data_IF_799079859165
#
_entry.id   IF_799079859165
#
_cell.length_a   1.000
_cell.length_b   1.000
_cell.length_c   1.000
_cell.angle_alpha   90.00
_cell.angle_beta   90.00
_cell.angle_gamma   90.00
#
_symmetry.space_group_name_H-M   'P 1'
#
loop_
_entity.id
_entity.type
_entity.pdbx_description
1 polymer ?
#
# COMPACT_ATOMS: atom_id res chain seq x y z
N UNK A 1 8.25 38.34 -53.77
CA UNK A 1 6.98 39.26 -54.41
C UNK A 1 5.37 38.78 -54.32
N UNK A 2 5.43 39.43 -53.82
CA UNK A 2 3.50 39.54 -53.90
C UNK A 2 2.28 38.65 -53.41
N UNK A 3 1.67 38.70 -52.73
CA UNK A 3 0.20 39.71 -52.10
C UNK A 3 -0.41 38.98 -52.92
N UNK A 4 -1.62 38.70 -52.88
CA UNK A 4 -2.87 39.51 -51.82
C UNK A 4 -3.93 38.49 -52.16
N UNK A 5 -5.28 37.90 -51.12
CA UNK A 5 -6.25 39.11 -50.68
C UNK A 5 -7.15 37.83 -50.25
N UNK A 6 -7.97 38.94 -49.48
CA UNK A 6 -8.86 39.35 -49.10
C UNK A 6 -9.53 39.53 -47.67
N UNK A 7 -10.34 41.01 -47.24
CA UNK A 7 -10.79 41.21 -46.30
C UNK A 7 -10.75 40.14 -44.33
N UNK A 8 -10.80 40.95 -43.74
CA UNK A 8 -11.30 42.40 -42.69
C UNK A 8 -12.96 42.03 -42.82
N UNK A 9 -13.15 42.34 -41.16
CA UNK A 9 -13.52 43.22 -40.73
C UNK A 9 -14.07 42.55 -39.31
N UNK A 10 -13.77 44.05 -38.36
CA UNK A 10 -13.44 44.46 -37.03
C UNK A 10 -14.44 44.92 -36.17
N UNK A 11 -14.41 44.08 -35.27
CA UNK A 11 -15.02 44.91 -33.54
C UNK A 11 -16.79 45.27 -33.45
N UNK A 12 -17.44 45.21 -32.41
CA UNK A 12 -17.02 46.27 -31.46
C UNK A 12 -18.18 44.98 -30.15
N UNK A 13 -18.21 45.27 -29.00
CA UNK A 13 -19.08 45.23 -27.90
C UNK A 13 -19.79 46.32 -28.03
N UNK A 14 -20.93 46.95 -27.02
CA UNK A 14 -21.39 46.93 -26.00
C UNK A 14 -22.97 46.87 -25.26
N UNK A 15 -22.83 46.49 -23.53
CA UNK A 15 -23.98 46.76 -22.69
C UNK A 15 -25.24 47.31 -23.46
N UNK A 16 -26.29 46.50 -22.54
CA UNK A 16 -27.54 47.46 -21.98
C UNK A 16 -28.51 47.74 -21.46
N UNK A 17 -29.46 47.74 -21.01
CA UNK A 17 -30.42 48.56 -20.05
C UNK A 17 -32.34 48.23 -21.34
N UNK A 18 -33.48 48.25 -20.96
CA UNK A 18 -34.13 48.02 -19.79
C UNK A 18 -35.55 47.79 -20.29
N UNK A 19 -36.31 47.46 -19.22
CA UNK A 19 -37.90 46.99 -19.05
C UNK A 19 -38.57 46.40 -19.26
N UNK A 20 -39.86 46.25 -19.07
CA UNK A 20 -40.49 45.93 -17.68
C UNK A 20 -41.78 44.64 -17.61
N UNK A 21 -41.81 44.04 -16.65
CA UNK A 21 -42.84 43.94 -15.40
C UNK A 21 -43.91 42.81 -15.83
N UNK A 22 -43.47 41.38 -15.80
CA UNK A 22 -44.87 40.81 -14.30
C UNK A 22 -44.19 39.77 -13.51
N UNK A 23 -44.16 39.71 -12.15
CA UNK A 23 -44.62 40.62 -11.18
C UNK A 23 -43.59 40.91 -10.14
N UNK A 24 -43.53 41.87 -9.62
CA UNK A 24 -44.22 42.06 -7.96
C UNK A 24 -43.89 40.62 -6.99
N UNK A 25 -43.27 40.54 -5.47
CA UNK A 25 -42.81 41.69 -4.55
C UNK A 25 -42.15 40.45 -3.44
N UNK A 26 -40.85 40.18 -3.00
CA UNK A 26 -40.34 41.22 -2.02
C UNK A 26 -38.92 39.84 -0.75
N UNK A 27 -37.87 40.78 -0.74
CA UNK A 27 -37.64 40.91 0.57
C UNK A 27 -38.21 40.42 1.81
N UNK A 28 -37.28 39.54 3.09
CA UNK A 28 -35.99 39.65 3.62
C UNK A 28 -36.18 38.42 4.56
N UNK A 29 -34.44 38.44 4.54
CA UNK A 29 -33.84 37.73 5.67
C UNK A 29 -34.36 36.90 6.84
N UNK A 30 -33.50 36.07 6.95
CA UNK A 30 -33.14 35.04 8.42
C UNK A 30 -33.72 35.05 9.61
N UNK A 31 -34.02 33.91 10.08
CA UNK A 31 -33.53 33.28 11.11
C UNK A 31 -34.03 32.11 11.83
N UNK A 32 -32.81 30.98 12.07
CA UNK A 32 -32.98 29.53 12.77
C UNK A 32 -34.74 29.41 12.81
N UNK A 33 -34.08 28.00 12.72
CA UNK A 33 -35.15 26.50 13.20
C UNK A 33 -35.55 25.55 12.22
N UNK A 34 -34.80 25.06 11.39
CA UNK A 34 -35.33 24.05 10.08
C UNK A 34 -35.41 22.29 10.67
N UNK A 35 -36.24 22.50 12.20
CA UNK A 35 -36.66 21.32 12.26
C UNK A 35 -37.52 21.02 10.88
N UNK A 36 -37.73 19.79 9.81
CA UNK A 36 -38.52 19.19 9.32
C UNK A 36 -37.53 18.27 8.38
N UNK A 37 -36.54 17.89 8.24
CA UNK A 37 -36.01 16.97 7.59
C UNK A 37 -35.08 15.85 8.15
N UNK A 38 -35.09 15.88 10.20
CA UNK A 38 -34.88 14.79 10.54
C UNK A 38 -35.66 13.16 10.27
N UNK A 39 -36.49 12.73 9.64
CA UNK A 39 -37.71 12.08 9.96
C UNK A 39 -37.92 11.24 8.84
N UNK A 40 -37.26 10.72 8.06
CA UNK A 40 -37.36 9.80 6.99
C UNK A 40 -36.08 8.81 6.68
N UNK A 41 -34.96 8.82 7.40
CA UNK A 41 -33.80 7.62 7.65
C UNK A 41 -33.60 6.75 8.50
N UNK A 42 -34.50 6.31 9.39
CA UNK A 42 -34.41 5.68 10.94
C UNK A 42 -35.22 4.16 10.69
N UNK A 43 -35.67 4.04 9.90
CA UNK A 43 -36.79 2.98 9.76
C UNK A 43 -36.03 2.03 9.31
N UNK A 44 -34.24 1.54 8.81
CA UNK A 44 -33.86 0.56 8.42
C UNK A 44 -33.06 -0.10 9.11
N UNK A 45 -32.33 0.45 10.29
CA UNK A 45 -30.99 -0.79 10.85
C UNK A 45 -31.50 -1.69 12.24
N UNK A 46 -32.84 -1.45 12.55
CA UNK A 46 -32.97 -1.78 13.87
C UNK A 46 -33.40 -3.36 13.74
N UNK A 47 -32.32 -4.23 12.45
CA UNK A 47 -32.37 -5.89 12.49
C UNK A 47 -31.77 -6.49 12.04
N UNK A 48 -30.24 -5.98 12.88
CA UNK A 48 -29.01 -6.78 12.62
C UNK A 48 -28.63 -6.73 14.49
N UNK A 49 -29.53 -6.32 15.26
CA UNK A 49 -28.64 -6.17 16.58
C UNK A 49 -29.58 -7.07 17.47
N UNK A 50 -29.57 -8.34 16.66
CA UNK A 50 -30.38 -9.44 18.04
C UNK A 50 -29.31 -10.69 17.84
N UNK A 51 -28.13 -10.53 18.17
CA UNK A 51 -27.42 -12.25 18.76
C UNK A 51 -26.42 -11.99 19.04
N UNK A 52 -25.99 -10.25 20.30
CA UNK A 52 -24.65 -10.42 21.07
C UNK A 52 -25.19 -10.68 22.07
N UNK A 53 -24.54 -11.75 23.60
CA UNK A 53 -24.72 -12.05 24.86
C UNK A 53 -24.89 -10.71 25.62
N UNK A 54 -25.16 -10.76 26.81
CA UNK A 54 -25.35 -9.42 27.53
C UNK A 54 -23.80 -9.41 28.55
N UNK A 55 -23.35 -10.74 28.61
CA UNK A 55 -22.37 -11.29 29.24
C UNK A 55 -20.97 -9.85 28.62
N UNK A 56 -20.87 -9.83 27.62
CA UNK A 56 -19.53 -8.92 27.40
C UNK A 56 -19.28 -8.14 27.65
N UNK A 57 -20.90 -7.06 27.78
CA UNK A 57 -21.27 -5.75 28.15
C UNK A 57 -20.52 -5.76 29.53
N UNK A 58 -20.47 -6.86 30.49
CA UNK A 58 -20.31 -6.56 31.74
C UNK A 58 -18.64 -6.42 31.95
N UNK A 59 -17.75 -6.98 31.18
CA UNK A 59 -16.37 -6.73 31.70
C UNK A 59 -16.16 -5.50 31.02
N UNK A 60 -16.50 -4.95 30.19
CA UNK A 60 -15.69 -3.36 29.71
C UNK A 60 -16.25 -2.63 30.80
N UNK A 61 -16.76 -2.45 31.49
CA UNK A 61 -17.47 -1.37 32.58
C UNK A 61 -16.27 -0.85 34.00
N UNK A 62 -14.71 -1.51 33.89
CA UNK A 62 -13.98 -0.90 34.84
C UNK A 62 -12.35 -0.83 34.02
N UNK A 63 -12.39 -0.36 33.31
CA UNK A 63 -11.13 -0.22 32.70
C UNK A 63 -11.26 1.40 32.55
N UNK A 64 -10.10 2.03 33.25
CA UNK A 64 -10.51 3.26 33.57
C UNK A 64 -10.05 4.12 32.10
N UNK A 65 -10.81 5.13 31.51
CA UNK A 65 -10.37 6.22 30.68
C UNK A 65 -9.47 7.48 30.76
N UNK A 66 -8.33 6.92 30.41
CA UNK A 66 -7.61 7.69 30.17
C UNK A 66 -6.53 6.50 29.43
N UNK A 67 -5.99 6.93 27.95
CA UNK A 67 -4.85 6.19 27.32
C UNK A 67 -5.60 5.73 25.98
N UNK A 68 -6.94 5.95 26.42
CA UNK A 68 -7.99 5.32 24.68
C UNK A 68 -7.75 5.57 23.72
N UNK A 69 -6.59 5.97 22.95
CA UNK A 69 -6.74 6.74 21.60
C UNK A 69 -5.99 5.16 20.91
N UNK A 70 -4.68 5.45 21.53
CA UNK A 70 -3.54 4.34 20.82
C UNK A 70 -3.62 2.70 21.58
N UNK A 71 -4.69 2.23 21.64
CA UNK A 71 -4.68 1.08 22.15
C UNK A 71 -5.87 0.58 21.91
N UNK A 72 -5.93 -0.90 21.36
CA UNK A 72 -7.46 -1.29 20.81
C UNK A 72 -7.28 -2.60 21.63
N UNK A 73 -8.50 -3.65 21.77
CA UNK A 73 -8.86 -5.30 21.87
C UNK A 73 -9.02 -5.72 20.78
N UNK A 74 -8.26 -7.63 20.69
CA UNK A 74 -9.21 -7.88 19.91
C UNK A 74 -10.36 -8.82 19.88
N UNK A 75 -11.28 -8.78 19.34
CA UNK A 75 -12.61 -8.85 19.35
C UNK A 75 -12.72 -10.67 18.93
N UNK A 76 -11.97 -10.62 17.87
CA UNK A 76 -12.27 -12.38 17.56
C UNK A 76 -11.27 -12.12 16.44
N UNK A 77 -10.89 -13.91 16.36
CA UNK A 77 -9.49 -14.07 15.33
C UNK A 77 -9.72 -15.24 14.48
N UNK A 78 -10.25 -15.00 13.24
CA UNK A 78 -10.47 -15.99 12.31
C UNK A 78 -9.38 -16.33 10.97
N UNK A 79 -8.86 -17.40 10.85
CA UNK A 79 -8.04 -17.18 9.39
C UNK A 79 -6.73 -16.42 9.79
N UNK A 80 -6.55 -16.01 10.63
CA UNK A 80 -5.27 -15.27 11.29
C UNK A 80 -5.76 -13.80 10.64
N UNK A 81 -7.51 -13.43 10.51
CA UNK A 81 -8.02 -12.06 10.59
C UNK A 81 -8.44 -11.75 11.95
N UNK A 82 -7.73 -10.65 12.83
CA UNK A 82 -7.72 -10.35 14.17
C UNK A 82 -8.97 -9.35 14.29
N UNK A 83 -10.14 -9.13 14.33
CA UNK A 83 -10.67 -8.12 14.75
C UNK A 83 -10.46 -7.14 15.98
N UNK A 84 -9.78 -5.69 15.63
CA UNK A 84 -9.52 -5.15 17.04
C UNK A 84 -10.55 -3.78 16.97
N UNK A 85 -11.03 -3.64 18.23
CA UNK A 85 -11.79 -2.65 19.24
C UNK A 85 -10.86 -1.66 19.75
N UNK A 86 -11.46 -0.75 19.47
CA UNK A 86 -10.86 0.65 20.27
C UNK A 86 -9.68 1.98 19.43
N UNK A 87 -9.20 1.02 18.29
CA UNK A 87 -8.50 1.41 18.06
C UNK A 87 -9.19 2.74 16.66
N UNK A 88 -9.14 4.03 16.94
CA UNK A 88 -9.80 5.05 16.29
C UNK A 88 -8.88 6.07 15.36
N UNK A 89 -7.63 6.24 15.96
CA UNK A 89 -6.33 7.01 15.38
C UNK A 89 -5.94 5.66 14.06
N UNK A 90 -5.91 4.68 14.33
CA UNK A 90 -5.18 3.76 13.48
C UNK A 90 -5.20 4.39 11.95
N UNK A 91 -3.61 4.03 10.98
CA UNK A 91 -3.90 4.22 10.05
C UNK A 91 -3.84 2.78 9.10
N UNK A 92 -4.42 3.48 7.74
CA UNK A 92 -4.19 2.19 6.97
C UNK A 92 -2.71 1.72 6.41
N UNK A 93 -2.61 0.54 6.49
CA UNK A 93 -0.55 -0.23 6.47
C UNK A 93 -0.05 0.29 7.78
N UNK A 94 -0.63 1.03 8.69
CA UNK A 94 0.08 0.91 10.12
C UNK A 94 0.77 -0.06 10.58
N UNK A 95 1.65 -0.55 11.29
CA UNK A 95 2.11 -1.80 11.96
C UNK A 95 1.95 -1.65 13.42
N UNK A 96 1.13 -2.47 13.71
CA UNK A 96 0.46 -2.57 15.06
C UNK A 96 1.07 -4.04 15.93
N UNK A 97 1.60 -3.82 16.93
CA UNK A 97 1.91 -4.83 17.72
C UNK A 97 0.48 -5.19 18.72
N UNK A 98 0.97 -6.59 18.85
CA UNK A 98 0.24 -7.35 19.78
C UNK A 98 0.77 -7.69 21.28
N UNK A 99 0.36 -7.86 22.29
CA UNK A 99 0.89 -7.98 23.53
C UNK A 99 2.01 -9.96 23.65
N UNK A 100 1.15 -10.37 23.15
CA UNK A 100 2.45 -11.22 22.63
C UNK A 100 3.75 -11.56 21.68
N UNK A 101 3.98 -9.73 21.05
CA UNK A 101 4.96 -9.23 20.33
C UNK A 101 4.76 -9.70 19.35
N UNK A 102 3.87 -10.22 18.47
CA UNK A 102 3.15 -10.40 17.14
C UNK A 102 3.51 -8.96 16.47
N UNK A 103 4.06 -8.96 15.23
CA UNK A 103 3.24 -7.43 14.42
C UNK A 103 2.01 -7.45 13.21
N UNK A 104 1.35 -7.17 13.23
CA UNK A 104 0.60 -7.09 12.48
C UNK A 104 0.61 -6.08 11.69
N UNK A 105 -0.41 -5.72 10.52
CA UNK A 105 -0.82 -4.89 9.69
C UNK A 105 -1.68 -4.18 9.82
N UNK A 106 -2.18 -3.47 9.94
CA UNK A 106 -3.76 -2.18 9.94
C UNK A 106 -4.16 -2.71 8.53
N UNK A 107 -4.62 -3.20 8.29
CA UNK A 107 -5.43 -3.38 7.07
C UNK A 107 -7.20 -4.22 7.20
N UNK A 108 -8.06 -3.94 5.96
CA UNK A 108 -9.47 -4.15 6.61
C UNK A 108 -9.46 -5.83 6.46
N UNK A 109 -8.45 -6.59 6.19
CA UNK A 109 -8.57 -7.84 6.00
C UNK A 109 -6.76 -8.57 6.21
N UNK A 110 -6.44 -9.23 7.12
CA UNK A 110 -5.05 -9.35 7.11
C UNK A 110 -5.00 -10.94 8.03
N UNK A 111 -3.81 -11.36 8.16
CA UNK A 111 -3.64 -13.12 8.37
C UNK A 111 -2.73 -13.41 9.77
N UNK A 112 -3.17 -13.88 10.89
CA UNK A 112 -2.47 -14.48 11.72
C UNK A 112 -2.83 -15.33 12.63
N UNK A 113 -2.35 -16.38 12.84
CA UNK A 113 -2.86 -17.46 13.49
C UNK A 113 -2.35 -17.29 15.29
N UNK A 114 -1.78 -16.82 15.91
CA UNK A 114 -1.13 -16.69 17.36
C UNK A 114 -1.84 -15.74 18.35
N UNK A 115 -2.25 -14.90 17.38
CA UNK A 115 -3.30 -14.21 18.67
C UNK A 115 -4.15 -14.30 19.32
N UNK A 116 -4.56 -13.91 20.78
CA UNK A 116 -5.84 -14.54 21.32
C UNK A 116 -6.65 -13.18 21.44
N UNK A 117 -7.66 -13.88 21.51
CA UNK A 117 -9.07 -12.91 22.28
C UNK A 117 -8.85 -11.85 23.38
N UNK A 118 -9.30 -11.24 23.52
CA UNK A 118 -9.36 -10.10 24.22
C UNK A 118 -8.09 -9.59 24.42
N UNK A 119 -6.93 -9.70 24.04
CA UNK A 119 -5.45 -9.55 23.40
C UNK A 119 -6.00 -7.78 23.77
N UNK A 120 -4.82 -7.23 23.99
CA UNK A 120 -4.61 -5.99 23.57
C UNK A 120 -3.40 -5.64 22.34
N UNK A 121 -4.04 -4.40 21.87
CA UNK A 121 -3.29 -4.08 20.57
C UNK A 121 -2.50 -2.78 20.62
N UNK A 122 -1.20 -2.20 20.35
CA UNK A 122 -0.99 -0.97 20.45
C UNK A 122 -0.83 -1.05 19.42
N UNK A 123 -1.15 0.78 18.99
CA UNK A 123 -0.77 1.33 17.83
C UNK A 123 0.84 1.59 17.28
N UNK A 124 1.75 1.25 16.58
CA UNK A 124 3.13 1.72 16.51
C UNK A 124 3.32 3.42 15.80
N UNK A 125 1.94 3.97 15.17
CA UNK A 125 2.33 5.37 14.91
C UNK A 125 3.16 4.82 13.36
N UNK A 126 3.98 4.54 13.14
CA UNK A 126 4.53 3.82 11.96
C UNK A 126 4.27 3.10 10.59
N UNK A 127 3.84 3.58 9.74
CA UNK A 127 4.07 2.67 8.74
C UNK A 127 4.51 1.33 8.27
N UNK A 128 4.23 0.70 7.71
CA UNK A 128 4.94 -0.43 7.54
C UNK A 128 6.59 -0.52 6.77
N UNK A 129 7.67 -0.18 7.43
CA UNK A 129 9.20 0.47 6.82
C UNK A 129 10.14 -0.64 6.92
N UNK A 130 10.55 -1.32 6.00
CA UNK A 130 11.91 -2.19 5.93
C UNK A 130 13.07 -1.61 5.99
N UNK A 131 14.32 -2.20 6.49
CA UNK A 131 15.03 -1.61 6.50
C UNK A 131 15.91 -2.40 5.32
N UNK A 132 16.62 -1.20 4.53
CA UNK A 132 17.74 -1.09 3.15
C UNK A 132 18.81 -1.11 3.28
N UNK A 133 19.64 -1.02 2.46
CA UNK A 133 21.40 -1.18 2.14
C UNK A 133 21.72 -2.07 1.60
N UNK A 134 22.98 -1.85 1.48
CA UNK A 134 24.01 -3.07 0.69
C UNK A 134 24.19 -4.15 1.85
N UNK A 135 24.23 -3.97 3.38
CA UNK A 135 24.13 -4.71 4.41
C UNK A 135 23.29 -5.88 4.59
N UNK A 136 22.41 -5.74 3.54
CA UNK A 136 21.32 -6.79 3.44
C UNK A 136 21.85 -8.11 2.57
N UNK A 137 22.96 -8.08 1.54
CA UNK A 137 23.58 -8.74 0.33
C UNK A 137 24.48 -10.11 1.21
N UNK A 138 24.02 -11.25 1.12
CA UNK A 138 24.33 -12.63 1.19
C UNK A 138 23.57 -12.52 2.86
N UNK A 139 22.70 -12.14 2.96
CA UNK A 139 21.59 -12.38 4.24
C UNK A 139 20.21 -13.18 4.15
N UNK A 140 19.84 -13.60 4.59
CA UNK A 140 18.11 -14.58 4.97
C UNK A 140 17.58 -13.16 6.18
N UNK A 141 16.93 -13.40 5.45
CA UNK A 141 15.84 -11.81 6.10
C UNK A 141 14.14 -12.52 6.08
N UNK A 142 13.41 -11.91 6.95
CA UNK A 142 11.82 -11.96 6.76
C UNK A 142 11.15 -10.62 6.42
N UNK A 143 9.63 -10.79 6.26
CA UNK A 143 9.09 -10.11 5.35
C UNK A 143 9.42 -8.33 5.99
N UNK A 144 9.87 -8.33 7.10
CA UNK A 144 10.29 -7.21 7.81
C UNK A 144 10.96 -6.78 7.81
N UNK A 145 12.29 -8.11 7.37
CA UNK A 145 13.67 -7.68 7.46
C UNK A 145 14.33 -7.54 8.73
N UNK A 146 13.97 -8.52 9.63
CA UNK A 146 14.44 -9.27 10.69
C UNK A 146 15.36 -10.53 9.88
N UNK A 147 16.75 -10.51 10.31
CA UNK A 147 17.59 -11.57 9.87
C UNK A 147 16.60 -13.18 10.69
N UNK A 148 17.25 -13.63 9.47
CA UNK A 148 16.92 -15.22 10.03
C UNK A 148 17.61 -16.61 9.73
N UNK A 149 18.83 -16.08 9.33
CA UNK A 149 20.12 -16.66 9.04
C UNK A 149 21.48 -17.29 10.45
N UNK A 150 20.38 -16.37 11.78
CA UNK A 150 21.73 -16.58 12.94
C UNK A 150 22.82 -15.93 12.66
N UNK A 151 23.39 -15.16 11.94
CA UNK A 151 24.43 -14.44 11.93
C UNK A 151 25.00 -13.39 12.36
N UNK A 152 23.88 -13.12 13.19
CA UNK A 152 23.88 -11.66 14.57
C UNK A 152 22.87 -10.58 13.46
N UNK A 153 23.07 -9.44 14.64
CA UNK A 153 22.08 -8.53 13.89
C UNK A 153 22.92 -7.57 12.43
N UNK A 154 22.06 -7.41 11.69
CA UNK A 154 21.68 -6.67 10.31
C UNK A 154 21.84 -4.90 10.98
N UNK A 155 23.13 -4.11 10.93
CA UNK A 155 23.03 -2.63 11.16
C UNK A 155 22.67 -2.25 9.30
N UNK A 156 21.36 -1.80 9.25
CA UNK A 156 21.17 -0.60 8.37
C UNK A 156 20.93 0.59 8.93
N UNK A 157 21.47 1.59 7.57
CA UNK A 157 21.58 2.79 8.03
C UNK A 157 20.37 3.44 7.71
N UNK A 158 19.42 3.08 6.71
CA UNK A 158 18.10 3.56 5.81
C UNK A 158 16.99 2.41 6.15
N UNK A 159 16.26 3.18 6.33
CA UNK A 159 14.46 2.38 6.16
C UNK A 159 13.73 3.10 5.09
N UNK A 160 13.01 1.86 4.21
CA UNK A 160 12.18 2.59 3.38
C UNK A 160 10.57 1.68 3.65
N UNK A 161 9.54 2.44 3.32
CA UNK A 161 8.66 1.83 3.22
C UNK A 161 8.06 0.98 1.91
N UNK A 162 7.48 -0.04 2.27
CA UNK A 162 7.44 -1.26 1.74
C UNK A 162 6.31 -0.70 0.69
N UNK A 163 5.43 0.24 0.79
CA UNK A 163 4.38 0.80 -0.28
C UNK A 163 5.00 1.53 -0.73
N UNK A 164 5.95 2.17 -1.61
CA UNK A 164 6.23 3.19 -2.41
C UNK A 164 5.54 3.27 -3.81
N UNK A 165 4.79 4.56 -4.20
CA UNK A 165 4.30 4.87 -5.55
C UNK A 165 5.55 4.40 -6.64
N UNK A 166 5.08 3.70 -7.55
CA UNK A 166 5.80 3.13 -8.51
C UNK A 166 5.98 4.72 -9.39
N UNK A 167 7.29 4.43 -10.07
CA UNK A 167 7.89 6.35 -10.83
C UNK A 167 6.63 6.08 -11.78
N UNK A 168 6.52 7.13 -12.39
CA UNK A 168 5.57 7.74 -13.53
C UNK A 168 6.44 7.32 -14.96
N UNK A 169 5.72 7.63 -15.80
CA UNK A 169 5.52 7.11 -17.28
C UNK A 169 6.80 8.41 -18.19
N UNK A 170 6.70 9.92 -17.83
CA UNK A 170 8.50 10.16 -18.30
C UNK A 170 9.64 10.63 -17.52
N UNK A 171 9.27 9.44 -16.10
CA UNK A 171 10.68 8.93 -15.23
C UNK A 171 11.89 7.67 -15.39
N UNK A 172 10.58 6.90 -16.66
CA UNK A 172 11.47 5.87 -17.34
C UNK A 172 11.95 5.77 -18.29
N UNK A 173 13.33 5.31 -18.70
CA UNK A 173 14.03 5.18 -19.77
C UNK A 173 13.71 4.15 -20.83
N UNK A 174 13.80 3.87 -21.81
CA UNK A 174 13.86 2.96 -22.76
C UNK A 174 14.91 1.99 -22.35
N UNK A 175 14.55 0.46 -22.81
CA UNK A 175 15.11 -0.69 -21.80
C UNK A 175 16.51 -1.09 -22.89
N UNK A 176 17.57 -0.52 -22.64
CA UNK A 176 18.89 -0.50 -23.82
C UNK A 176 19.97 -1.42 -23.11
N UNK A 177 19.94 -2.37 -21.94
CA UNK A 177 20.84 -3.30 -21.50
C UNK A 177 20.63 -4.27 -21.28
N UNK A 178 20.84 -5.38 -21.81
CA UNK A 178 20.27 -7.12 -21.88
C UNK A 178 20.90 -7.46 -20.51
N UNK A 179 19.93 -8.23 -20.03
CA UNK A 179 20.79 -9.24 -18.72
C UNK A 179 20.53 -10.97 -18.94
N UNK A 180 21.48 -11.36 -19.03
CA UNK A 180 21.67 -12.65 -19.71
C UNK A 180 21.75 -13.66 -18.52
N UNK A 181 20.92 -14.69 -18.92
CA UNK A 181 20.30 -15.77 -18.25
C UNK A 181 21.60 -17.21 -18.29
N UNK A 182 22.06 -17.09 -18.93
CA UNK A 182 23.44 -17.98 -19.40
C UNK A 182 22.83 -19.27 -20.15
N UNK A 183 21.25 -19.05 -20.23
CA UNK A 183 20.73 -20.16 -21.22
C UNK A 183 20.83 -19.87 -22.07
N UNK A 184 21.08 -20.54 -23.04
CA UNK A 184 21.53 -19.87 -24.60
C UNK A 184 20.03 -20.16 -25.02
N UNK A 185 18.80 -21.29 -24.78
CA UNK A 185 17.47 -21.35 -25.02
C UNK A 185 16.70 -19.93 -25.18
N UNK A 186 17.12 -19.18 -23.53
CA UNK A 186 16.16 -18.10 -23.77
C UNK A 186 17.29 -17.04 -23.73
N UNK A 187 18.60 -16.65 -23.76
CA UNK A 187 19.49 -15.63 -24.08
C UNK A 187 19.48 -15.28 -25.70
N UNK A 188 18.90 -16.31 -26.38
CA UNK A 188 18.62 -16.42 -28.22
C UNK A 188 17.23 -16.30 -28.62
N UNK A 189 16.23 -16.86 -27.91
CA UNK A 189 15.07 -16.65 -28.35
C UNK A 189 13.91 -15.56 -27.57
N UNK A 190 14.32 -15.44 -26.71
CA UNK A 190 13.86 -14.18 -25.40
C UNK A 190 14.55 -13.88 -24.70
N UNK A 191 15.47 -12.57 -24.96
CA UNK A 191 16.07 -11.60 -24.72
C UNK A 191 15.60 -11.04 -23.72
N UNK A 192 16.06 -10.85 -22.59
CA UNK A 192 15.62 -10.45 -21.03
C UNK A 192 16.39 -8.60 -20.86
N UNK A 193 15.74 -7.66 -20.79
CA UNK A 193 16.29 -6.64 -20.41
C UNK A 193 16.26 -5.96 -19.16
N UNK A 194 17.22 -5.01 -19.26
CA UNK A 194 17.36 -4.80 -17.80
C UNK A 194 16.25 -3.64 -17.16
N UNK A 195 15.69 -3.83 -16.06
CA UNK A 195 13.92 -3.24 -16.18
C UNK A 195 12.74 -3.48 -16.91
N UNK A 196 12.98 -4.59 -17.47
CA UNK A 196 11.93 -5.59 -17.67
C UNK A 196 11.10 -6.52 -16.71
N UNK A 197 10.15 -6.70 -16.55
CA UNK A 197 9.63 -7.68 -16.01
C UNK A 197 9.25 -8.93 -16.87
N UNK A 198 9.26 -10.25 -16.94
CA UNK A 198 9.52 -11.35 -17.42
C UNK A 198 8.90 -12.59 -16.44
N UNK A 199 8.07 -13.39 -17.06
CA UNK A 199 6.74 -14.03 -16.32
C UNK A 199 7.51 -15.76 -16.70
N UNK A 200 7.73 -16.12 -15.57
CA UNK A 200 8.29 -17.81 -15.80
C UNK A 200 7.11 -18.47 -15.46
N UNK A 201 6.23 -19.09 -16.68
CA UNK A 201 5.39 -19.47 -16.40
C UNK A 201 5.34 -21.29 -16.61
N UNK A 202 4.72 -22.20 -15.57
CA UNK A 202 4.74 -23.84 -16.13
C UNK A 202 4.19 -24.39 -15.36
N UNK A 203 4.12 -25.59 -15.22
CA UNK A 203 3.78 -27.00 -14.39
C UNK A 203 4.52 -27.32 -12.80
N UNK A 204 3.85 -27.76 -12.12
CA UNK A 204 4.90 -28.06 -10.99
C UNK A 204 6.25 -29.16 -11.63
N UNK A 205 7.21 -29.04 -10.59
CA UNK A 205 8.78 -29.28 -11.27
C UNK A 205 9.08 -28.81 -12.90
N UNK A 206 8.27 -28.19 -13.51
CA UNK A 206 9.57 -27.83 -14.37
C UNK A 206 10.43 -27.19 -14.64
N UNK A 207 11.19 -27.00 -13.71
CA UNK A 207 12.45 -26.21 -13.28
C UNK A 207 12.12 -24.76 -13.56
N UNK A 208 11.18 -24.15 -13.21
CA UNK A 208 10.93 -22.50 -13.00
C UNK A 208 12.02 -21.96 -11.82
N UNK A 209 12.23 -22.83 -10.30
CA UNK A 209 13.01 -22.45 -10.13
C UNK A 209 14.69 -22.28 -10.07
N UNK A 210 15.12 -23.63 -10.98
CA UNK A 210 16.14 -23.49 -11.74
C UNK A 210 16.53 -22.75 -12.49
N UNK A 211 15.84 -22.03 -12.98
CA UNK A 211 15.96 -20.90 -14.05
C UNK A 211 16.14 -19.92 -13.33
N UNK A 212 15.41 -19.33 -12.91
CA UNK A 212 15.91 -17.99 -11.83
C UNK A 212 17.01 -18.39 -11.27
N UNK A 213 17.80 -19.63 -10.71
CA UNK A 213 18.74 -19.71 -9.61
C UNK A 213 20.00 -19.67 -10.59
N UNK A 214 19.63 -20.34 -11.88
CA UNK A 214 20.93 -20.63 -12.64
C UNK A 214 20.86 -19.03 -13.17
N UNK A 215 20.48 -18.21 -13.57
CA UNK A 215 20.27 -16.62 -13.92
C UNK A 215 20.96 -15.88 -12.84
N UNK A 216 20.55 -16.01 -11.94
CA UNK A 216 21.57 -15.37 -10.27
C UNK A 216 22.40 -15.51 -10.17
N UNK A 217 23.01 -17.17 -10.72
CA UNK A 217 24.02 -17.49 -10.18
C UNK A 217 25.35 -17.43 -11.82
N UNK A 218 24.68 -16.83 -12.75
CA UNK A 218 25.66 -16.65 -13.97
C UNK A 218 25.58 -15.32 -13.84
N UNK A 219 25.11 -14.32 -13.14
CA UNK A 219 25.44 -12.64 -12.21
C UNK A 219 26.45 -12.53 -11.64
N UNK A 220 26.84 -13.47 -11.26
CA UNK A 220 28.23 -13.30 -10.45
C UNK A 220 29.60 -13.36 -11.21
N UNK A 221 29.85 -13.73 -12.50
CA UNK A 221 30.72 -13.47 -13.34
C UNK A 221 30.80 -12.54 -14.09
N UNK A 222 29.91 -11.25 -14.15
CA UNK A 222 29.98 -10.00 -14.40
C UNK A 222 30.20 -9.26 -13.39
N UNK A 223 29.36 -9.66 -11.96
CA UNK A 223 30.29 -8.48 -10.71
C UNK A 223 31.59 -9.15 -10.33
N UNK A 224 32.21 -10.41 -10.49
CA UNK A 224 33.76 -9.89 -10.20
C UNK A 224 34.06 -9.31 -11.03
N UNK A 225 33.96 -8.79 -12.37
CA UNK A 225 34.96 -7.55 -12.70
C UNK A 225 34.87 -6.34 -12.27
N UNK A 226 36.22 -5.55 -11.90
CA UNK A 226 37.03 -4.47 -11.43
C UNK A 226 36.03 -2.86 -11.85
N UNK A 227 35.18 -3.26 -12.90
CA UNK A 227 34.89 -2.12 -13.55
C UNK A 227 33.35 -1.95 -12.70
N UNK A 228 33.18 -0.74 -12.09
CA UNK A 228 31.93 -0.46 -11.07
C UNK A 228 30.79 -0.46 -11.92
N UNK A 229 31.49 0.07 -13.28
CA UNK A 229 30.04 0.66 -14.49
C UNK A 229 29.66 -0.56 -14.98
N UNK A 230 30.12 -1.67 -15.04
CA UNK A 230 30.10 -3.12 -15.16
C UNK A 230 29.44 -3.73 -14.14
N UNK A 231 29.27 -3.36 -12.67
CA UNK A 231 28.60 -4.05 -12.11
C UNK A 231 26.54 -4.44 -12.74
N UNK A 232 26.37 -5.67 -13.41
CA UNK A 232 25.38 -5.48 -13.87
C UNK A 232 23.92 -5.78 -12.77
N UNK A 233 23.88 -6.60 -11.91
CA UNK A 233 22.57 -6.10 -11.14
C UNK A 233 23.11 -7.14 -9.50
N UNK A 234 22.69 -6.60 -8.20
CA UNK A 234 22.12 -7.12 -7.07
C UNK A 234 20.69 -8.15 -7.48
N UNK A 235 20.99 -9.45 -7.29
CA UNK A 235 19.91 -10.11 -7.09
C UNK A 235 19.39 -10.66 -5.82
N UNK A 236 18.07 -10.60 -5.71
CA UNK A 236 16.92 -10.59 -4.64
C UNK A 236 15.94 -11.49 -5.19
N UNK A 237 15.97 -12.95 -3.81
CA UNK A 237 15.19 -14.27 -4.24
C UNK A 237 14.24 -14.13 -3.50
N UNK A 238 13.07 -13.74 -3.23
CA UNK A 238 11.50 -14.20 -2.59
C UNK A 238 11.62 -15.37 -2.68
N UNK A 239 11.19 -15.90 -1.57
CA UNK A 239 10.37 -17.44 -1.35
C UNK A 239 9.24 -16.88 -0.89
N UNK A 240 8.09 -17.33 -1.64
CA UNK A 240 6.67 -17.38 -0.66
C UNK A 240 6.56 -18.65 -0.64
N UNK A 241 6.53 -19.21 0.66
CA UNK A 241 5.47 -20.67 1.05
C UNK A 241 3.69 -20.02 1.04
N UNK A 242 3.44 -20.92 0.07
CA UNK A 242 2.18 -21.13 -0.39
C UNK A 242 1.11 -21.67 0.66
#
# INVERSE_FOLDING_TARGET
MLRSSLRQFIRTAPSATTRNTIAQNAQLVATNSSSILARLYISGVKAITTAFSPSLEQRTRGVEENDLSESGHVLSIRNGVARVHGMAYAQAEELVEFASGFKGMCMNFGSDRFVRQGETVNSTGELVDVPVGPELLGRIIDALGNPIDGKGPIYTKEKRRAQVKPPGILTRCPLNRPILTGLKSIDTLVPIGRGQREAIIGDRQTGKTAIAVDTILNQKRWNNDSDETKKWAEAIYSCATC
#
